data_IF_033427317703
#
_entry.id   IF_033427317703
#
_cell.length_a   1.000
_cell.length_b   1.000
_cell.length_c   1.000
_cell.angle_alpha   90.00
_cell.angle_beta   90.00
_cell.angle_gamma   90.00
#
_symmetry.space_group_name_H-M   'P 1'
#
loop_
_entity.id
_entity.type
_entity.pdbx_description
1 polymer ?
#
# COMPACT_ATOMS: atom_id res chain seq x y z
N UNK A 1 15.57 12.16 -4.63
CA UNK A 1 14.98 11.47 -6.08
C UNK A 1 13.62 12.28 -6.50
N UNK A 2 13.69 13.35 -7.65
CA UNK A 2 12.75 13.98 -7.73
C UNK A 2 11.27 12.90 -9.01
N UNK A 3 10.92 12.19 -8.16
CA UNK A 3 9.98 11.47 -9.18
C UNK A 3 9.06 12.71 -9.50
N UNK A 4 8.48 13.10 -10.71
CA UNK A 4 7.88 14.40 -11.12
C UNK A 4 6.42 13.14 -12.30
N UNK A 5 5.20 13.46 -11.70
CA UNK A 5 4.30 12.71 -12.37
C UNK A 5 3.66 13.91 -13.31
N UNK A 6 3.20 14.08 -14.70
CA UNK A 6 2.17 14.79 -15.08
C UNK A 6 1.27 15.48 -14.44
N UNK A 7 1.42 16.69 -14.41
CA UNK A 7 0.04 17.48 -13.69
C UNK A 7 -1.22 17.35 -14.32
N UNK A 8 -1.19 17.60 -15.62
CA UNK A 8 -2.65 17.68 -16.10
C UNK A 8 -3.65 16.24 -16.07
N UNK A 9 -2.71 14.57 -15.86
CA UNK A 9 -3.39 13.21 -15.71
C UNK A 9 -4.00 13.65 -14.35
N UNK A 10 -3.98 14.48 -13.09
CA UNK A 10 -4.05 14.83 -12.04
C UNK A 10 -5.48 15.53 -11.62
N UNK A 11 -4.97 16.93 -12.32
CA UNK A 11 -6.57 17.77 -12.34
C UNK A 11 -7.14 16.57 -12.44
N UNK A 12 -7.15 16.17 -13.69
CA UNK A 12 -8.42 15.22 -14.15
C UNK A 12 -8.61 13.78 -13.49
N UNK A 13 -7.98 13.44 -12.78
CA UNK A 13 -7.91 12.45 -12.01
C UNK A 13 -9.14 12.76 -10.50
N UNK A 14 -8.44 14.03 -10.41
CA UNK A 14 -9.64 14.81 -8.94
C UNK A 14 -10.64 14.95 -9.33
N UNK A 15 -10.91 15.43 -10.53
CA UNK A 15 -12.37 15.61 -10.74
C UNK A 15 -13.10 14.52 -11.22
N UNK A 16 -12.89 13.79 -11.59
CA UNK A 16 -13.41 12.18 -12.23
C UNK A 16 -13.48 11.45 -10.69
N UNK A 17 -12.57 11.54 -9.42
CA UNK A 17 -13.17 10.87 -8.34
C UNK A 17 -14.10 11.86 -7.29
N UNK A 18 -14.18 13.28 -7.89
CA UNK A 18 -14.90 14.15 -6.79
C UNK A 18 -16.65 13.67 -7.54
N UNK A 19 -16.31 13.37 -8.98
CA UNK A 19 -17.63 13.38 -9.44
C UNK A 19 -18.30 11.83 -9.25
N UNK A 20 -17.82 10.98 -9.04
CA UNK A 20 -17.86 9.58 -8.60
C UNK A 20 -18.20 9.73 -6.86
N UNK A 21 -17.66 10.45 -6.08
CA UNK A 21 -17.92 10.75 -4.57
C UNK A 21 -19.64 10.53 -4.36
N UNK A 22 -19.86 11.10 -5.56
CA UNK A 22 -21.53 11.94 -5.22
C UNK A 22 -22.18 10.44 -5.55
N UNK A 23 -21.80 9.84 -5.75
CA UNK A 23 -22.86 8.55 -6.60
C UNK A 23 -22.43 7.06 -5.47
N UNK A 24 -21.59 7.20 -4.64
CA UNK A 24 -21.27 6.17 -3.32
C UNK A 24 -21.61 6.40 -2.21
N UNK A 25 -21.82 5.66 -1.20
CA UNK A 25 -22.29 5.80 0.27
C UNK A 25 -20.53 5.96 1.17
N UNK A 26 -20.21 5.09 0.55
CA UNK A 26 -18.48 4.99 1.26
C UNK A 26 -17.10 4.71 0.54
N UNK A 27 -16.04 5.32 1.25
CA UNK A 27 -15.19 5.01 0.37
C UNK A 27 -13.92 4.12 0.99
N UNK A 28 -13.37 3.19 0.16
CA UNK A 28 -12.49 1.98 0.85
C UNK A 28 -11.29 2.66 -0.34
N UNK A 29 -10.46 3.36 1.08
CA UNK A 29 -9.05 3.30 0.52
C UNK A 29 -8.24 2.11 0.91
N UNK A 30 -7.90 1.66 0.02
CA UNK A 30 -6.70 0.32 0.20
C UNK A 30 -5.27 1.02 0.19
N UNK A 31 -4.75 0.27 1.13
CA UNK A 31 -3.29 0.70 1.39
C UNK A 31 -2.59 -0.63 1.81
N UNK A 32 -1.47 -0.22 1.79
CA UNK A 32 -0.66 -1.54 1.72
C UNK A 32 -0.43 -1.81 3.37
N UNK A 33 -0.12 -2.72 3.84
CA UNK A 33 0.09 -3.33 5.11
C UNK A 33 1.44 -3.01 5.88
N UNK A 34 2.72 -2.76 5.13
CA UNK A 34 3.72 -2.99 5.28
C UNK A 34 4.10 -1.32 5.02
N UNK A 35 3.62 -0.10 4.57
CA UNK A 35 3.71 0.78 4.36
C UNK A 35 1.88 1.76 4.61
N UNK A 36 1.35 1.53 5.80
CA UNK A 36 -0.36 2.06 5.90
C UNK A 36 -0.36 3.34 5.67
N UNK A 37 0.55 4.04 6.13
CA UNK A 37 0.54 6.00 6.45
C UNK A 37 1.09 6.23 4.25
N UNK A 38 2.21 5.61 4.21
CA UNK A 38 3.04 6.27 2.95
C UNK A 38 2.48 5.71 1.93
N UNK A 39 1.39 5.16 1.84
CA UNK A 39 1.01 4.45 0.65
C UNK A 39 -0.63 4.94 0.62
N UNK A 40 -1.23 5.83 1.64
CA UNK A 40 -2.03 7.16 1.08
C UNK A 40 -1.84 8.35 -0.15
N UNK A 41 -2.61 8.38 -0.51
CA UNK A 41 -2.62 9.59 -1.28
C UNK A 41 -3.20 10.73 -0.37
N UNK A 42 -2.37 11.84 -0.13
CA UNK A 42 -3.12 12.96 0.44
C UNK A 42 -4.06 13.87 -0.41
N UNK A 43 -3.57 13.86 -1.53
CA UNK A 43 -5.15 14.65 -1.94
C UNK A 43 -6.06 13.67 -2.06
N UNK A 44 -6.70 12.61 -1.49
CA UNK A 44 -7.78 11.52 -1.53
C UNK A 44 -8.25 12.36 -0.37
N UNK A 45 -7.74 12.60 0.87
CA UNK A 45 -8.16 13.41 2.01
C UNK A 45 -9.07 14.58 1.72
N UNK A 46 -8.70 15.49 0.88
CA UNK A 46 -9.14 16.46 0.10
C UNK A 46 -10.29 16.55 -0.29
N UNK A 47 -10.50 15.36 -1.13
CA UNK A 47 -11.74 14.83 -1.67
C UNK A 47 -12.67 14.33 -1.37
N UNK A 48 -12.51 13.64 -0.20
CA UNK A 48 -13.49 12.95 0.29
C UNK A 48 -14.22 13.22 1.33
N UNK A 49 -13.86 14.63 1.74
CA UNK A 49 -14.18 14.79 2.77
C UNK A 49 -14.77 14.13 3.81
N UNK A 50 -16.28 14.43 4.14
CA UNK A 50 -17.34 13.77 4.97
C UNK A 50 -17.35 12.52 4.68
N UNK A 51 -17.44 11.90 3.37
CA UNK A 51 -17.75 10.60 3.03
C UNK A 51 -16.55 9.50 4.27
N UNK A 52 -18.16 8.55 4.60
CA UNK A 52 -17.46 7.40 5.59
C UNK A 52 -16.10 6.60 4.93
N UNK A 53 -15.47 6.37 5.45
CA UNK A 53 -13.86 6.02 4.83
C UNK A 53 -14.12 4.10 6.01
N UNK A 54 -13.74 3.23 5.26
CA UNK A 54 -13.43 1.60 5.04
C UNK A 54 -11.46 2.00 4.91
N UNK A 55 -11.06 1.85 5.72
CA UNK A 55 -9.26 1.76 5.44
C UNK A 55 -8.70 0.73 5.15
N UNK A 56 -8.61 0.03 4.15
CA UNK A 56 -8.32 -1.83 3.83
C UNK A 56 -6.82 -1.70 3.71
N UNK A 57 -6.07 -2.43 4.82
CA UNK A 57 -4.45 -2.63 5.41
C UNK A 57 -4.53 -3.92 4.34
N UNK A 58 -4.10 -4.08 3.05
CA UNK A 58 -4.18 -5.15 2.58
C UNK A 58 -2.45 -5.52 2.23
N UNK A 59 -2.30 -6.65 2.23
CA UNK A 59 -1.42 -7.60 2.62
C UNK A 59 -0.64 -8.01 3.68
N UNK A 60 -1.52 -8.25 4.75
CA UNK A 60 -1.34 -8.28 5.93
C UNK A 60 -0.54 -9.37 6.51
N UNK A 61 -0.41 -10.59 5.30
CA UNK A 61 0.44 -11.68 5.67
C UNK A 61 2.20 -11.31 5.12
N UNK A 62 2.36 -10.17 4.74
CA UNK A 62 3.85 -9.61 4.78
C UNK A 62 4.15 -8.54 5.98
N UNK A 63 3.67 -8.21 6.50
CA UNK A 63 3.63 -6.67 7.21
C UNK A 63 3.79 -7.31 9.06
N UNK A 64 4.19 -6.79 9.57
CA UNK A 64 4.75 -7.25 11.32
C UNK A 64 2.93 -6.64 11.84
N UNK A 65 2.45 -7.66 12.51
CA UNK A 65 1.46 -6.81 12.94
C UNK A 65 1.03 -6.51 14.29
N UNK A 66 1.91 -6.15 14.99
CA UNK A 66 2.40 -5.50 16.02
C UNK A 66 2.62 -4.19 15.68
N UNK A 67 3.20 -3.72 14.80
CA UNK A 67 2.94 -2.43 13.90
C UNK A 67 1.67 -2.33 13.54
N UNK A 68 0.68 -2.85 12.84
CA UNK A 68 -0.29 -2.63 12.12
C UNK A 68 -1.70 -2.54 13.34
N UNK A 69 -1.27 -3.34 14.91
CA UNK A 69 -2.25 -2.60 15.65
C UNK A 69 -2.56 -1.33 16.20
N UNK A 70 -0.81 -0.94 16.22
CA UNK A 70 -0.92 0.48 16.44
C UNK A 70 -1.47 1.05 15.38
N UNK A 71 -1.55 1.18 13.94
CA UNK A 71 -1.60 1.51 12.57
C UNK A 71 -3.54 1.57 12.95
N UNK A 72 -4.04 0.38 13.37
CA UNK A 72 -5.58 0.37 13.37
C UNK A 72 -5.74 1.01 14.45
N UNK A 73 -5.61 1.44 15.24
CA UNK A 73 -5.96 2.10 16.54
C UNK A 73 -5.65 3.82 15.93
N UNK A 74 -4.67 4.27 15.37
CA UNK A 74 -4.55 5.81 14.37
C UNK A 74 -5.69 5.75 13.26
N UNK A 75 -5.75 4.89 12.84
CA UNK A 75 -7.14 5.11 11.44
C UNK A 75 -8.96 4.68 12.69
N UNK A 76 -8.50 4.11 13.87
CA UNK A 76 -9.70 4.47 14.24
C UNK A 76 -10.10 5.38 15.30
N UNK A 77 -9.30 5.92 15.64
CA UNK A 77 -8.73 7.75 16.26
C UNK A 77 -9.20 8.86 15.41
N UNK A 78 -8.83 8.06 14.27
CA UNK A 78 -9.40 9.16 13.41
C UNK A 78 -10.64 9.37 13.09
N UNK A 79 -11.25 8.40 13.19
CA UNK A 79 -12.66 7.95 13.14
C UNK A 79 -13.10 7.24 11.63
N UNK A 80 -11.85 6.71 11.32
CA UNK A 80 -12.31 5.89 9.96
C UNK A 80 -12.25 3.71 10.35
N UNK A 81 -12.82 3.47 9.89
CA UNK A 81 -12.73 2.21 9.57
C UNK A 81 -12.21 1.02 8.99
N UNK A 82 -10.86 0.63 9.67
CA UNK A 82 -9.84 0.34 9.69
C UNK A 82 -10.45 -1.39 9.41
N UNK A 83 -9.57 -2.47 8.44
CA UNK A 83 -9.91 -3.64 8.13
C UNK A 83 -8.76 -4.16 7.62
N UNK A 84 -7.49 -5.06 8.44
CA UNK A 84 -6.55 -6.19 7.71
C UNK A 84 -6.94 -6.57 6.97
N UNK A 85 -6.61 -6.99 5.40
CA UNK A 85 -7.15 -7.85 4.78
C UNK A 85 -5.29 -8.77 4.12
N UNK A 86 -6.08 -9.83 3.92
CA UNK A 86 -4.94 -10.47 2.97
C UNK A 86 -5.67 -10.88 1.75
N UNK A 87 -5.76 -9.89 0.47
CA UNK A 87 -6.86 -10.27 -0.71
C UNK A 87 -6.12 -11.20 -1.63
N UNK A 88 -4.80 -11.75 -1.61
CA UNK A 88 -4.41 -13.05 -2.45
C UNK A 88 -5.08 -14.22 -1.65
N UNK A 89 -4.91 -14.43 -0.55
CA UNK A 89 -5.34 -15.69 -0.11
C UNK A 89 -6.91 -15.47 0.53
N UNK A 90 -7.65 -14.38 0.34
CA UNK A 90 -8.76 -14.30 0.41
C UNK A 90 -9.45 -14.07 2.51
N UNK A 91 -8.16 -13.80 3.04
CA UNK A 91 -8.19 -13.71 4.43
C UNK A 91 -8.76 -12.57 4.68
N UNK A 92 -9.99 -12.29 5.68
CA UNK A 92 -10.70 -11.41 5.96
C UNK A 92 -11.40 -10.63 5.47
N UNK A 93 -11.93 -11.09 4.21
CA UNK A 93 -12.75 -11.00 2.91
C UNK A 93 -14.20 -9.96 3.71
N UNK A 94 -14.71 -11.36 4.63
CA UNK A 94 -16.29 -10.40 5.22
C UNK A 94 -16.53 -9.49 6.60
N UNK A 95 -15.14 -9.34 6.97
CA UNK A 95 -14.84 -7.85 7.74
C UNK A 95 -15.22 -6.64 6.98
N UNK A 96 -14.64 -6.99 5.62
CA UNK A 96 -14.91 -4.98 4.80
C UNK A 96 -15.96 -5.25 4.47
N UNK A 97 -17.35 -6.17 4.25
CA UNK A 97 -18.49 -5.95 3.98
C UNK A 97 -18.88 -5.60 5.19
N UNK A 98 -19.04 -5.47 6.67
CA UNK A 98 -19.32 -5.49 8.26
C UNK A 98 -18.57 -4.06 8.50
N UNK A 99 -17.68 -3.60 7.92
CA UNK A 99 -16.99 -2.51 8.14
C UNK A 99 -17.78 -1.04 7.26
N UNK A 100 -18.32 -1.50 6.26
CA UNK A 100 -19.20 -1.03 5.28
C UNK A 100 -20.36 -0.60 5.66
N UNK A 101 -21.14 -1.55 5.88
CA UNK A 101 -22.28 -1.74 7.19
C UNK A 101 -22.26 -0.55 8.30
N UNK A 102 -21.46 -1.13 9.04
CA UNK A 102 -21.15 -0.02 10.00
C UNK A 102 -20.76 1.52 10.01
N UNK A 103 -20.13 1.46 8.77
CA UNK A 103 -19.39 2.99 8.60
C UNK A 103 -20.92 3.68 7.74
N UNK A 104 -21.75 2.70 7.45
CA UNK A 104 -22.68 3.97 6.72
C UNK A 104 -24.52 3.47 7.64
N UNK A 105 -24.25 3.02 8.96
CA UNK A 105 -25.35 2.84 9.52
C UNK A 105 -26.37 3.41 9.67
N UNK A 106 -25.81 4.72 9.80
CA UNK A 106 -26.96 6.15 10.20
C UNK A 106 -27.59 6.49 9.22
N UNK A 107 -26.44 6.73 7.69
CA UNK A 107 -27.46 6.91 6.31
C UNK A 107 -28.47 6.36 6.21
N UNK A 108 -28.45 4.70 6.12
CA UNK A 108 -29.54 3.55 6.10
C UNK A 108 -30.23 3.53 6.79
N UNK A 109 -30.11 4.21 8.16
CA UNK A 109 -31.32 4.08 9.03
C UNK A 109 -32.27 5.61 8.70
N UNK A 110 -31.52 6.38 8.21
CA UNK A 110 -32.43 7.54 8.14
C UNK A 110 -33.36 7.20 6.49
N UNK A 111 -32.58 6.71 5.72
CA UNK A 111 -33.07 6.39 4.42
C UNK A 111 -34.38 5.65 5.14
N UNK A 112 -34.04 4.36 5.63
CA UNK A 112 -35.02 3.62 6.33
C UNK A 112 -36.56 4.29 7.09
N UNK A 113 -35.65 5.39 7.70
CA UNK A 113 -36.95 5.95 8.82
C UNK A 113 -37.57 6.99 7.39
N UNK A 114 -36.90 7.41 6.35
CA UNK A 114 -37.86 8.55 5.53
C UNK A 114 -38.86 7.16 4.11
N UNK A 115 -38.62 5.28 4.50
CA UNK A 115 -39.55 5.03 3.94
C UNK A 115 -38.88 4.36 2.63
N UNK A 116 -37.49 4.71 2.39
CA UNK A 116 -36.67 4.50 1.16
C UNK A 116 -36.71 2.71 1.10
N UNK A 117 -36.67 2.25 -0.09
CA UNK A 117 -36.34 0.64 0.19
C UNK A 117 -34.80 0.45 0.32
N UNK A 118 -34.93 -0.43 0.46
CA UNK A 118 -33.34 -1.53 0.92
C UNK A 118 -32.60 -1.44 -0.24
N UNK A 119 -31.35 -0.85 -0.39
CA UNK A 119 -30.80 -1.43 -1.36
C UNK A 119 -29.17 -1.89 -0.83
N UNK A 120 -28.11 -2.20 -2.14
CA UNK A 120 -26.89 -2.53 -1.68
C UNK A 120 -26.14 -0.92 -1.02
N UNK A 121 -25.04 -1.16 -0.39
CA UNK A 121 -24.33 0.20 -0.40
C UNK A 121 -23.39 -0.01 -1.48
N UNK A 122 -22.86 0.92 -2.35
CA UNK A 122 -22.02 1.73 -3.40
C UNK A 122 -20.82 2.34 -2.40
N UNK A 123 -19.46 1.51 -2.67
CA UNK A 123 -18.53 2.29 -2.65
C UNK A 123 -17.59 2.01 -3.54
N UNK A 124 -16.59 3.21 -3.37
CA UNK A 124 -15.37 3.45 -4.43
C UNK A 124 -14.38 3.20 -3.73
N UNK A 125 -13.75 2.26 -4.90
CA UNK A 125 -12.42 1.70 -4.48
C UNK A 125 -11.48 2.90 -4.89
N UNK A 126 -10.53 3.08 -3.88
CA UNK A 126 -9.41 3.95 -4.42
C UNK A 126 -8.15 3.18 -3.72
N UNK A 127 -7.06 3.97 -4.68
CA UNK A 127 -5.44 3.55 -4.03
C UNK A 127 -4.31 4.07 -4.69
N UNK A 128 -3.27 3.19 -4.33
CA UNK A 128 -2.14 3.66 -5.36
C UNK A 128 -2.09 2.29 -5.85
N UNK A 129 -1.52 2.64 -7.01
CA UNK A 129 -0.89 1.32 -8.09
C UNK A 129 -0.35 0.14 -6.98
N UNK A 130 -0.57 -1.24 -7.71
CA UNK A 130 -0.02 -2.32 -7.44
C UNK A 130 -0.56 -2.65 -5.73
N UNK A 131 -1.49 -1.44 -4.91
CA UNK A 131 -1.35 -2.15 -3.40
C UNK A 131 -2.71 -3.38 -3.62
N UNK A 132 -2.96 -3.98 -4.48
CA UNK A 132 -3.78 -4.64 -5.07
C UNK A 132 -5.50 -4.93 -5.04
N UNK A 133 -5.59 -3.72 -5.68
CA UNK A 133 -7.62 -3.42 -5.82
C UNK A 133 -8.01 -4.45 -6.76
N UNK A 134 -7.60 -4.55 -7.99
CA UNK A 134 -8.23 -5.52 -8.74
C UNK A 134 -8.18 -7.20 -8.07
N UNK A 135 -6.92 -7.98 -7.37
CA UNK A 135 -6.95 -8.54 -6.62
C UNK A 135 -8.56 -9.12 -5.49
N UNK A 136 -8.25 -7.58 -4.73
CA UNK A 136 -9.59 -7.49 -4.05
C UNK A 136 -10.71 -7.74 -4.02
N UNK A 137 -11.23 -6.88 -5.59
CA UNK A 137 -12.42 -6.96 -6.25
C UNK A 137 -12.87 -8.41 -6.55
N UNK A 138 -11.68 -8.83 -7.01
CA UNK A 138 -11.96 -10.23 -7.91
C UNK A 138 -12.06 -10.92 -6.82
N UNK A 139 -11.54 -10.82 -5.68
CA UNK A 139 -11.49 -12.02 -4.18
C UNK A 139 -13.38 -11.67 -3.95
N UNK A 140 -13.47 -10.15 -3.69
CA UNK A 140 -15.03 -10.25 -3.26
C UNK A 140 -15.54 -10.41 -3.49
N UNK A 141 -15.69 -9.92 -5.59
CA UNK A 141 -17.00 -10.54 -6.46
C UNK A 141 -17.01 -12.36 -6.61
N UNK A 142 -15.89 -12.62 -6.32
CA UNK A 142 -16.12 -14.16 -6.13
C UNK A 142 -15.50 -15.04 -7.67
N UNK A 143 -15.12 -13.66 -8.48
CA UNK A 143 -14.79 -14.17 -10.38
C UNK A 143 -14.03 -12.96 -10.51
N UNK A 144 -13.47 -13.70 -11.53
CA UNK A 144 -12.21 -12.81 -12.31
C UNK A 144 -13.01 -11.78 -13.21
N UNK A 145 -13.43 -10.33 -12.69
CA UNK A 145 -13.57 -9.07 -13.49
C UNK A 145 -12.62 -7.98 -13.91
N UNK A 146 -11.81 -7.55 -12.75
CA UNK A 146 -11.22 -6.83 -12.90
C UNK A 146 -10.00 -6.96 -13.35
N UNK A 147 -9.27 -6.70 -14.36
CA UNK A 147 -7.85 -7.25 -15.03
C UNK A 147 -6.68 -6.74 -13.72
N UNK A 148 -5.94 -8.18 -13.39
CA UNK A 148 -5.05 -7.83 -12.40
C UNK A 148 -3.38 -7.50 -13.63
N UNK A 149 -2.61 -7.00 -12.59
CA UNK A 149 -1.47 -6.79 -13.15
C UNK A 149 -0.73 -5.98 -12.84
N UNK A 150 0.50 -6.50 -12.89
CA UNK A 150 1.86 -5.36 -12.42
C UNK A 150 2.00 -3.64 -13.14
N UNK A 151 1.63 -3.50 -14.26
CA UNK A 151 1.24 -2.82 -15.01
C UNK A 151 -0.10 -1.64 -14.45
N UNK A 152 0.85 -0.07 -14.02
CA UNK A 152 -0.21 0.80 -13.74
C UNK A 152 -1.17 1.03 -14.68
N UNK A 153 -2.00 1.47 -15.08
CA UNK A 153 -3.36 1.81 -15.87
C UNK A 153 -4.16 0.70 -16.30
N UNK A 154 -4.13 -0.70 -15.81
CA UNK A 154 -4.59 -1.62 -16.05
C UNK A 154 -6.60 -1.47 -16.05
N UNK A 155 -7.07 -0.93 -15.32
CA UNK A 155 -7.98 -0.76 -14.81
C UNK A 155 -8.41 0.76 -16.21
N UNK A 156 -9.33 0.34 -17.63
CA UNK A 156 -9.54 1.65 -18.65
C UNK A 156 -10.87 1.80 -18.28
N UNK A 157 -11.68 1.84 -17.60
CA UNK A 157 -13.32 1.52 -17.47
C UNK A 157 -13.69 1.72 -16.18
N UNK A 158 -14.58 2.69 -15.76
CA UNK A 158 -15.35 2.52 -14.28
C UNK A 158 -16.49 1.49 -14.89
N UNK A 159 -16.87 0.19 -13.70
CA UNK A 159 -17.86 -0.08 -13.53
C UNK A 159 -18.55 -0.35 -12.28
N UNK A 160 -19.77 -0.72 -12.34
CA UNK A 160 -20.29 -1.48 -11.08
C UNK A 160 -20.41 -2.82 -10.80
N UNK A 161 -19.21 -3.56 -10.06
CA UNK A 161 -19.41 -4.55 -10.10
C UNK A 161 -20.14 -5.35 -8.29
N UNK A 162 -20.92 -6.01 -8.83
CA UNK A 162 -21.88 -6.32 -7.70
C UNK A 162 -21.27 -7.39 -6.78
N UNK A 163 -20.83 -7.22 -5.36
CA UNK A 163 -20.36 -8.28 -4.78
C UNK A 163 -21.53 -8.92 -3.57
N UNK A 164 -21.91 -9.89 -3.38
CA UNK A 164 -23.23 -10.43 -2.77
C UNK A 164 -24.44 -9.75 -2.76
N UNK A 165 -25.30 -9.26 -2.26
CA UNK A 165 -26.72 -8.67 -1.94
C UNK A 165 -26.24 -6.95 -0.82
N UNK A 166 -25.01 -7.39 -0.59
CA UNK A 166 -24.92 -6.00 0.39
C UNK A 166 -24.36 -4.81 -0.82
N UNK A 167 -23.04 -5.05 -1.33
CA UNK A 167 -22.11 -4.01 -1.70
C UNK A 167 -22.47 -4.04 -3.51
N UNK A 168 -22.40 -2.61 -4.12
CA UNK A 168 -21.36 -2.83 -5.34
C UNK A 168 -20.32 -1.40 -5.35
N UNK A 169 -19.81 -2.35 -6.23
CA UNK A 169 -17.96 -1.44 -5.99
C UNK A 169 -18.04 -1.24 -7.43
N UNK A 170 -17.52 0.45 -7.63
CA UNK A 170 -16.85 1.31 -8.75
C UNK A 170 -15.46 1.07 -8.72
N UNK A 171 -15.06 0.63 -9.28
CA UNK A 171 -13.17 0.33 -9.76
C UNK A 171 -13.24 0.98 -10.02
N UNK A 172 -11.99 1.79 -9.64
CA UNK A 172 -11.28 3.21 -10.21
C UNK A 172 -9.73 2.61 -10.14
N UNK A 173 -9.50 3.50 -11.28
CA UNK A 173 -7.71 3.46 -11.77
C UNK A 173 -6.85 3.69 -10.44
N UNK A 174 -5.81 3.44 -10.11
CA UNK A 174 -4.76 3.22 -9.00
C UNK A 174 -4.05 4.81 -9.41
N UNK A 175 -4.56 5.75 -8.32
CA UNK A 175 -4.21 7.39 -8.48
C UNK A 175 -2.97 7.55 -7.64
N UNK A 176 -1.65 7.30 -8.06
CA UNK A 176 -0.25 7.95 -7.17
C UNK A 176 -0.36 10.13 -7.49
N UNK A 177 0.17 10.57 -6.54
CA UNK A 177 0.33 12.10 -6.62
C UNK A 177 1.27 12.01 -7.35
N UNK A 178 1.70 13.55 -7.89
CA UNK A 178 2.72 14.14 -9.00
C UNK A 178 3.87 14.03 -7.82
N UNK A 179 4.29 14.33 -7.00
CA UNK A 179 5.50 14.78 -6.06
C UNK A 179 5.49 14.23 -4.94
N UNK A 180 6.06 13.57 -4.60
CA UNK A 180 6.47 13.21 -3.22
C UNK A 180 7.58 14.43 -2.27
N UNK A 181 6.82 15.10 -1.38
CA UNK A 181 7.64 16.48 -0.74
C UNK A 181 8.75 15.38 0.15
N UNK A 182 8.22 14.60 0.68
CA UNK A 182 9.07 13.25 1.52
C UNK A 182 10.09 11.92 0.79
N UNK A 183 11.09 12.25 0.13
CA UNK A 183 12.08 11.05 -0.28
C UNK A 183 11.85 10.06 0.17
N UNK A 184 12.01 9.56 1.62
CA UNK A 184 11.95 8.33 2.27
C UNK A 184 10.69 8.07 2.10
N UNK A 185 8.80 8.40 1.50
CA UNK A 185 7.70 8.24 1.14
C UNK A 185 7.91 7.56 0.19
N UNK A 186 9.08 7.87 -1.35
CA UNK A 186 9.03 7.49 -2.60
C UNK A 186 10.48 6.28 -2.47
N UNK A 187 11.17 6.15 -1.58
CA UNK A 187 11.58 5.06 -1.14
C UNK A 187 10.91 3.98 -1.10
N UNK A 188 10.25 3.91 0.07
CA UNK A 188 9.56 3.04 0.66
C UNK A 188 7.81 2.50 0.00
N UNK A 189 7.61 3.67 -1.11
CA UNK A 189 6.86 2.86 -2.22
C UNK A 189 7.05 2.61 -3.30
N UNK A 190 8.47 2.75 -3.74
CA UNK A 190 9.34 2.03 -4.34
C UNK A 190 9.97 0.89 -4.02
N UNK A 191 10.71 0.51 -2.74
CA UNK A 191 10.31 -0.76 -2.27
C UNK A 191 9.50 -1.81 -1.75
N UNK A 192 8.21 -1.10 -2.26
CA UNK A 192 6.75 -2.50 -1.93
C UNK A 192 6.59 -2.43 -2.99
N UNK A 193 7.31 -1.62 -4.58
CA UNK A 193 6.59 -1.91 -5.62
C UNK A 193 5.27 -1.27 -6.26
N UNK A 194 4.89 -0.48 -5.05
CA UNK A 194 4.07 0.29 -5.83
C UNK A 194 4.38 1.50 -7.10
N UNK A 195 5.85 2.10 -7.17
CA UNK A 195 6.60 2.62 -8.43
C UNK A 195 7.05 1.26 -9.38
N UNK A 196 7.17 1.81 -10.69
CA UNK A 196 7.70 1.16 -11.46
C UNK A 196 9.17 1.16 -11.41
N UNK A 197 9.83 0.26 -11.53
CA UNK A 197 11.50 0.04 -11.16
C UNK A 197 11.92 0.92 -12.27
N UNK A 198 11.52 0.94 -13.63
CA UNK A 198 12.25 1.30 -14.57
C UNK A 198 12.06 2.94 -14.40
N UNK A 199 11.41 3.79 -13.44
CA UNK A 199 11.75 5.45 -13.10
C UNK A 199 12.10 5.52 -11.92
N UNK A 200 13.05 4.75 -11.19
CA UNK A 200 13.42 4.75 -9.60
C UNK A 200 15.18 4.39 -10.15
N UNK A 201 15.62 4.44 -8.93
CA UNK A 201 17.59 4.41 -8.83
C UNK A 201 17.20 2.84 -7.97
N UNK A 202 16.93 1.87 -8.49
CA UNK A 202 16.99 0.86 -7.94
C UNK A 202 18.47 0.26 -6.62
N UNK A 203 19.48 0.94 -7.04
CA UNK A 203 20.53 0.66 -5.91
C UNK A 203 19.79 1.64 -4.94
N UNK A 204 19.66 3.45 -4.70
CA UNK A 204 19.03 3.76 -3.34
C UNK A 204 17.88 3.03 -3.04
N UNK A 205 17.08 2.05 -3.46
CA UNK A 205 16.14 1.55 -3.08
C UNK A 205 16.75 0.20 -2.10
N UNK A 206 17.90 -0.52 -2.89
CA UNK A 206 18.09 -1.28 -2.03
C UNK A 206 18.67 -1.01 -0.97
N UNK A 207 19.49 0.04 -0.98
CA UNK A 207 20.55 0.85 -0.15
C UNK A 207 19.60 1.27 1.29
N UNK A 208 18.27 1.44 0.63
CA UNK A 208 17.41 2.17 1.69
C UNK A 208 16.84 0.71 2.95
N UNK A 209 16.45 -0.77 1.63
CA UNK A 209 15.96 -1.49 1.92
C UNK A 209 17.01 -2.28 3.29
N UNK A 210 18.20 -2.49 3.08
CA UNK A 210 19.25 -3.10 3.41
C UNK A 210 19.51 -2.11 4.64
N UNK A 211 19.36 -0.44 4.82
CA UNK A 211 19.93 0.11 6.32
C UNK A 211 18.74 -0.21 6.73
N UNK A 212 17.07 -0.82 6.92
CA UNK A 212 16.33 -0.75 7.40
C UNK A 212 16.36 -1.71 8.69
N UNK A 213 16.80 -3.02 7.26
CA UNK A 213 17.42 -4.43 8.22
C UNK A 213 18.09 -4.10 8.90
N UNK A 214 19.31 -3.56 8.34
CA UNK A 214 20.53 -3.49 9.66
C UNK A 214 20.03 -3.17 11.06
N UNK A 215 19.40 -1.78 11.15
CA UNK A 215 18.60 -0.96 12.11
C UNK A 215 17.42 -1.98 12.88
N UNK A 216 16.55 -2.53 12.30
CA UNK A 216 15.40 -2.98 13.03
C UNK A 216 15.53 -4.33 13.11
N UNK A 217 16.15 -5.64 12.31
CA UNK A 217 16.34 -7.23 12.60
C UNK A 217 17.62 -7.63 11.65
N UNK A 218 18.73 -6.97 12.37
CA UNK A 218 20.16 -7.40 11.84
C UNK A 218 19.97 -8.82 11.78
N UNK A 219 19.91 -9.69 13.17
CA UNK A 219 20.27 -10.99 13.19
C UNK A 219 19.38 -11.75 11.62
N UNK A 220 17.84 -11.19 11.51
CA UNK A 220 17.93 -11.87 10.48
C UNK A 220 18.34 -12.14 9.34
N UNK A 221 18.33 -10.67 9.26
CA UNK A 221 18.92 -10.28 7.86
C UNK A 221 20.53 -11.10 7.60
N UNK A 222 21.23 -11.25 8.13
CA UNK A 222 22.39 -12.07 8.43
C UNK A 222 22.31 -13.56 8.38
N UNK A 223 20.95 -14.30 9.06
CA UNK A 223 20.70 -15.53 9.00
C UNK A 223 20.17 -15.97 7.54
N UNK A 224 19.63 -14.85 6.87
CA UNK A 224 18.85 -15.00 5.82
C UNK A 224 19.72 -15.31 4.69
N UNK A 225 21.19 -14.11 4.61
CA UNK A 225 21.61 -14.37 3.68
C UNK A 225 23.02 -15.56 3.62
N UNK A 226 23.15 -15.67 5.28
CA UNK A 226 24.19 -16.46 5.58
C UNK A 226 25.49 -15.95 5.50
N UNK A 227 25.36 -14.74 6.21
CA UNK A 227 26.76 -13.82 6.06
C UNK A 227 26.89 -13.54 7.47
N UNK A 228 28.82 -12.79 7.21
CA UNK A 228 28.75 -11.97 8.80
C UNK A 228 29.50 -10.89 8.43
N UNK A 229 28.70 -10.18 8.87
CA UNK A 229 28.95 -8.65 8.50
C UNK A 229 29.14 -7.49 9.68
N UNK A 230 29.98 -6.93 10.02
CA UNK A 230 30.00 -6.45 11.10
C UNK A 230 29.06 -5.28 11.11
N UNK A 231 28.19 -4.58 12.14
CA UNK A 231 26.75 -3.86 11.72
C UNK A 231 27.02 -2.33 11.83
N UNK A 232 28.35 -1.76 12.03
CA UNK A 232 29.04 -0.50 11.60
C UNK A 232 29.46 -0.78 10.13
N UNK A 233 29.67 -1.43 9.33
CA UNK A 233 30.32 -1.67 7.78
C UNK A 233 29.28 -0.80 7.19
N UNK A 234 30.78 -0.32 6.38
CA UNK A 234 29.94 0.45 4.84
C UNK A 234 29.00 -0.43 4.18
N UNK A 235 27.77 0.49 3.74
CA UNK A 235 26.61 -0.52 2.97
C UNK A 235 27.29 -1.32 2.18
N UNK A 236 28.50 -1.47 1.37
CA UNK A 236 29.54 -1.87 0.17
C UNK A 236 29.57 -3.28 0.67
N UNK A 237 30.05 -3.63 2.05
CA UNK A 237 30.06 -4.68 2.45
C UNK A 237 29.52 -5.44 2.56
N UNK A 238 28.18 -5.35 2.71
CA UNK A 238 27.03 -6.30 2.74
C UNK A 238 26.55 -6.36 1.27
N UNK A 239 26.68 -5.24 0.47
CA UNK A 239 26.31 -6.29 -0.83
C UNK A 239 27.72 -7.30 -1.42
N UNK A 240 28.66 -6.58 -1.19
CA UNK A 240 29.98 -7.83 -1.52
C UNK A 240 29.63 -8.95 -0.74
N UNK A 241 29.29 -9.31 0.75
CA UNK A 241 28.85 -10.58 1.67
C UNK A 241 27.95 -11.05 0.87
N UNK A 242 26.46 -10.81 0.63
CA UNK A 242 25.39 -11.18 -0.24
C UNK A 242 25.51 -11.54 -1.39
N UNK A 243 26.60 -10.76 -2.67
CA UNK A 243 26.86 -11.53 -3.84
C UNK A 243 27.79 -12.57 -3.85
N UNK A 244 29.14 -12.40 -3.08
CA UNK A 244 29.80 -13.55 -2.63
C UNK A 244 29.26 -14.72 -2.44
N UNK A 245 28.04 -14.73 -1.33
CA UNK A 245 27.73 -15.79 -0.59
C UNK A 245 26.49 -16.00 -1.93
N UNK A 246 25.67 -15.76 -2.24
CA UNK A 246 25.05 -16.20 -3.71
C UNK A 246 25.32 -16.79 -4.99
N UNK A 247 26.71 -15.76 -5.05
CA UNK A 247 27.79 -16.66 -6.22
C UNK A 247 27.26 -15.50 -7.56
N UNK A 248 27.12 -14.17 -7.17
CA UNK A 248 26.39 -13.33 -7.91
C UNK A 248 27.61 -12.63 -8.50
N UNK A 249 28.48 -13.24 -9.37
CA UNK A 249 29.86 -12.64 -10.04
C UNK A 249 29.50 -12.48 -11.18
N UNK A 250 30.57 -11.60 -11.55
CA UNK A 250 30.86 -11.77 -13.06
C UNK A 250 32.33 -12.15 -13.47
N UNK A 251 32.90 -12.21 -14.97
CA UNK A 251 34.13 -12.54 -15.36
C UNK A 251 35.01 -11.81 -14.51
N UNK A 252 35.77 -12.41 -14.12
CA UNK A 252 37.21 -11.78 -13.07
C UNK A 252 36.54 -11.67 -12.10
N UNK A 253 35.67 -12.31 -11.22
CA UNK A 253 35.64 -12.58 -9.75
C UNK A 253 35.38 -11.33 -9.10
N UNK A 254 34.75 -10.45 -10.03
CA UNK A 254 33.85 -8.73 -9.85
C UNK A 254 32.15 -9.23 -8.93
N UNK A 255 32.14 -8.73 -8.69
CA UNK A 255 30.32 -8.58 -7.72
C UNK A 255 29.60 -8.47 -8.99
N UNK A 256 28.42 -8.68 -9.29
CA UNK A 256 27.17 -8.69 -10.05
C UNK A 256 26.21 -7.61 -9.46
N UNK A 257 26.72 -6.48 -8.87
CA UNK A 257 25.69 -5.79 -7.84
C UNK A 257 24.39 -5.43 -8.43
N UNK A 258 24.22 -5.57 -10.05
CA UNK A 258 22.81 -5.29 -10.71
C UNK A 258 21.90 -6.59 -10.18
N UNK A 259 22.59 -7.84 -9.92
CA UNK A 259 21.97 -8.95 -9.77
C UNK A 259 21.96 -8.79 -8.16
N UNK A 260 23.02 -8.06 -7.11
CA UNK A 260 22.46 -7.80 -5.95
C UNK A 260 21.12 -7.32 -5.64
N UNK A 261 21.24 -5.96 -6.32
CA UNK A 261 20.04 -5.28 -5.78
C UNK A 261 19.06 -6.10 -6.08
N UNK A 262 18.23 -6.56 -7.46
CA UNK A 262 17.74 -7.50 -8.03
C UNK A 262 17.16 -8.36 -6.50
N UNK A 263 18.24 -8.94 -5.86
CA UNK A 263 17.82 -9.91 -5.38
C UNK A 263 17.56 -9.75 -4.09
N UNK A 264 17.58 -8.25 -3.12
CA UNK A 264 17.57 -7.82 -1.88
C UNK A 264 16.20 -7.49 -2.42
N UNK A 265 16.12 -6.51 -3.24
CA UNK A 265 14.45 -6.22 -3.39
C UNK A 265 13.23 -7.18 -3.67
N UNK A 266 14.06 -8.12 -4.02
CA UNK A 266 12.94 -9.16 -4.49
C UNK A 266 12.87 -9.75 -3.11
N UNK A 267 13.37 -9.84 -2.50
CA UNK A 267 13.39 -10.72 -0.87
C UNK A 267 12.48 -10.05 0.20
N UNK A 268 13.22 -8.60 -0.25
CA UNK A 268 11.87 -7.68 0.57
C UNK A 268 10.78 -7.64 0.03
N UNK A 269 10.36 -7.57 -1.06
CA UNK A 269 8.95 -7.35 -1.78
C UNK A 269 8.14 -8.67 -1.35
N UNK A 270 8.90 -9.87 -1.49
CA UNK A 270 8.43 -11.29 -1.31
C UNK A 270 8.33 -11.93 0.01
N UNK A 271 8.56 -10.78 0.98
CA UNK A 271 8.59 -10.93 2.59
C UNK A 271 9.81 -12.45 2.48
N UNK A 272 11.09 -12.68 2.09
CA UNK A 272 11.59 -14.04 2.42
C UNK A 272 12.43 -13.56 3.48
N UNK A 273 12.88 -12.55 4.14
CA UNK A 273 13.33 -12.10 5.21
C UNK A 273 13.07 -12.30 6.17
N UNK A 274 11.65 -11.52 6.21
CA UNK A 274 10.49 -11.12 6.97
C UNK A 274 9.73 -10.57 7.01
N UNK A 275 8.53 -10.41 7.98
CA UNK A 275 7.39 -9.37 7.79
C UNK A 275 8.11 -8.19 8.17
N UNK A 276 7.50 -6.83 7.97
CA UNK A 276 8.18 -5.65 7.62
C UNK A 276 7.00 -4.78 7.80
N UNK A 277 6.63 -3.79 8.81
CA UNK A 277 6.16 -2.14 8.30
C UNK A 277 7.42 -1.25 8.34
N UNK A 278 7.52 -0.93 7.21
CA UNK A 278 8.21 0.20 7.28
C UNK A 278 8.11 1.61 7.44
N UNK A 279 6.92 1.80 7.68
CA UNK A 279 6.29 3.01 8.43
C UNK A 279 6.71 2.50 9.80
N UNK A 280 7.24 2.80 10.70
CA UNK A 280 7.21 2.59 12.05
C UNK A 280 6.39 3.63 12.71
N UNK A 281 5.28 2.78 13.50
CA UNK A 281 4.28 4.07 14.07
C UNK A 281 5.01 5.26 14.96
N UNK A 282 5.89 4.75 15.86
CA UNK A 282 6.53 6.21 16.42
C UNK A 282 7.20 7.03 15.51
N UNK A 283 8.20 6.76 15.15
CA UNK A 283 8.61 7.47 14.13
C UNK A 283 7.73 8.58 13.30
N UNK A 284 6.86 7.76 12.42
CA UNK A 284 6.42 8.36 11.75
C UNK A 284 4.76 9.69 12.51
N UNK A 285 4.74 8.67 14.02
CA UNK A 285 3.71 9.93 14.59
C UNK A 285 4.34 10.95 15.33
N UNK A 286 5.58 10.88 15.46
CA UNK A 286 6.68 12.31 15.94
C UNK A 286 6.95 12.90 14.43
N UNK A 287 6.89 12.69 13.66
CA UNK A 287 7.30 13.72 12.11
C UNK A 287 5.69 14.10 12.13
N UNK A 288 4.70 13.62 12.18
CA UNK A 288 3.51 14.32 12.27
C UNK A 288 3.00 15.29 12.95
N UNK A 289 3.63 14.92 13.89
CA UNK A 289 3.47 15.81 15.44
C UNK A 289 4.27 17.31 15.20
N UNK A 290 5.53 17.09 14.59
CA UNK A 290 6.37 18.45 14.52
C UNK A 290 5.88 18.99 13.22
N UNK A 291 5.35 18.39 12.38
CA UNK A 291 4.39 19.27 11.67
C UNK A 291 2.90 19.63 11.26
N UNK A 292 2.40 19.52 12.41
CA UNK A 292 1.44 20.24 12.81
C UNK A 292 1.99 21.74 13.46
N UNK A 293 2.97 21.63 14.12
CA UNK A 293 3.65 22.86 15.14
C UNK A 293 4.24 23.76 14.20
N UNK A 294 4.89 23.32 12.79
CA UNK A 294 5.05 24.55 12.23
C UNK A 294 4.60 25.14 10.60
#
# INVERSE_FOLDING_TARGET
MVIQWYPGHMAKAKREVSEQLKKVDVVFELVDARIPYSSRNPMIDEVINQKPRVVILNKKDMSNLNEMSKWEQFFIDKGYYPVLVDAKHGKNLKKVEAAAIKATAEKFEREKAKGLKPRAIRAMIVGIPNVGKSTLINKLAKRSIAQTGNKPGVTKQQQWIKVGNALQLLDTPGILWPKFEDEEVGKKLSLTGAIKDSIVHLDEVAIYGLNFLIQHDLARLKSHYNIEVPEDAEIIAWFDAIGKKRGLIRRGNEIDYEAVIELIIYDIRNAKIGNYCFDIFKDMTEELANDANN
#
